data_IF_168590362425
#
_entry.id   IF_168590362425
#
_cell.length_a   1.000
_cell.length_b   1.000
_cell.length_c   1.000
_cell.angle_alpha   90.00
_cell.angle_beta   90.00
_cell.angle_gamma   90.00
#
_symmetry.space_group_name_H-M   'P 1'
#
loop_
_entity.id
_entity.type
_entity.pdbx_description
1 polymer ?
#
# COMPACT_ATOMS: atom_id res chain seq x y z
N UNK A 1 -2.55 25.45 -4.98
CA UNK A 1 -4.21 25.11 -4.72
C UNK A 1 -5.02 24.69 -5.66
N UNK A 2 -5.43 25.70 -6.35
CA UNK A 2 -6.48 25.72 -7.43
C UNK A 2 -6.40 24.48 -8.34
N UNK A 3 -5.00 23.99 -8.49
CA UNK A 3 -5.19 22.13 -9.46
C UNK A 3 -5.32 21.06 -8.75
N UNK A 4 -5.28 21.32 -7.99
CA UNK A 4 -5.85 20.01 -6.71
C UNK A 4 -7.36 19.91 -6.20
N UNK A 5 -7.68 20.98 -6.23
CA UNK A 5 -9.67 21.33 -6.10
C UNK A 5 -10.01 20.97 -7.72
N UNK A 6 -9.50 21.48 -8.82
CA UNK A 6 -9.77 20.91 -10.00
C UNK A 6 -10.00 19.14 -10.24
N UNK A 7 -8.97 18.90 -9.39
CA UNK A 7 -8.81 17.55 -9.60
C UNK A 7 -10.15 16.50 -8.75
N UNK A 8 -10.40 17.17 -7.42
CA UNK A 8 -11.45 16.82 -6.90
C UNK A 8 -12.89 17.31 -7.34
N UNK A 9 -13.13 18.28 -8.22
CA UNK A 9 -14.53 18.88 -9.06
C UNK A 9 -14.30 17.70 -10.10
N UNK A 10 -13.67 17.08 -10.74
CA UNK A 10 -13.95 16.25 -11.64
C UNK A 10 -13.85 14.45 -11.22
N UNK A 11 -13.78 14.44 -10.01
CA UNK A 11 -14.16 13.28 -9.46
C UNK A 11 -15.29 13.56 -9.16
N UNK A 12 -15.99 14.53 -8.25
CA UNK A 12 -17.48 15.24 -8.19
C UNK A 12 -18.35 14.74 -9.01
N UNK A 13 -17.65 15.66 -10.13
CA UNK A 13 -18.92 15.58 -11.30
C UNK A 13 -18.58 13.71 -11.82
N UNK A 14 -17.82 12.81 -11.84
CA UNK A 14 -17.69 11.61 -12.13
C UNK A 14 -18.67 10.47 -11.25
N UNK A 15 -18.80 10.77 -9.80
CA UNK A 15 -19.80 10.56 -9.11
C UNK A 15 -21.27 10.89 -9.70
N UNK A 16 -21.48 11.75 -10.08
CA UNK A 16 -22.89 12.71 -10.73
C UNK A 16 -23.21 11.82 -11.91
N UNK A 17 -22.08 11.93 -13.04
CA UNK A 17 -22.10 11.61 -14.31
C UNK A 17 -21.47 10.32 -14.71
N UNK A 18 -22.21 9.65 -15.03
CA UNK A 18 -21.14 8.16 -14.96
C UNK A 18 -20.54 7.93 -16.27
N UNK A 19 -20.69 8.23 -17.95
CA UNK A 19 -19.81 8.13 -18.80
C UNK A 19 -18.63 9.02 -19.30
N UNK A 20 -18.91 9.86 -19.48
CA UNK A 20 -17.90 10.76 -19.94
C UNK A 20 -16.27 11.10 -19.36
N UNK A 21 -16.78 11.44 -17.85
CA UNK A 21 -15.74 12.16 -16.91
C UNK A 21 -15.64 10.84 -16.25
N UNK A 22 -15.76 9.94 -16.41
CA UNK A 22 -14.97 8.59 -15.81
C UNK A 22 -13.50 7.84 -17.08
N UNK A 23 -13.76 8.28 -18.31
CA UNK A 23 -12.50 8.27 -19.47
C UNK A 23 -11.59 9.15 -18.43
N UNK A 24 -12.29 10.64 -18.44
CA UNK A 24 -11.08 11.19 -17.92
C UNK A 24 -10.59 11.35 -16.63
N UNK A 25 -11.30 10.65 -15.61
CA UNK A 25 -10.38 9.96 -14.37
C UNK A 25 -9.31 8.77 -14.69
N UNK A 26 -9.74 8.22 -15.64
CA UNK A 26 -8.80 6.82 -16.37
C UNK A 26 -7.96 7.42 -17.14
N UNK A 27 -7.99 8.91 -17.22
CA UNK A 27 -6.34 9.19 -18.44
C UNK A 27 -5.66 9.26 -17.81
N UNK A 28 -4.21 8.73 -18.15
CA UNK A 28 -2.92 8.94 -17.66
C UNK A 28 -2.67 10.43 -17.40
N UNK A 29 -2.99 11.11 -17.80
CA UNK A 29 -2.95 12.61 -17.08
C UNK A 29 -3.20 13.15 -15.77
N UNK A 30 -4.59 12.57 -15.46
CA UNK A 30 -5.52 12.49 -14.34
C UNK A 30 -4.43 11.83 -13.09
N UNK A 31 -4.20 10.52 -13.78
CA UNK A 31 -3.30 10.04 -12.43
C UNK A 31 -2.08 10.36 -12.62
N UNK A 32 -1.22 10.74 -13.57
CA UNK A 32 0.25 11.58 -13.08
C UNK A 32 -0.16 12.93 -12.57
N UNK A 33 -1.26 13.80 -12.68
CA UNK A 33 -1.72 14.91 -11.55
C UNK A 33 -1.88 14.18 -10.50
N UNK A 34 -2.38 13.24 -9.92
CA UNK A 34 -2.44 12.81 -8.33
C UNK A 34 -0.77 12.25 -7.97
N UNK A 35 -0.50 11.59 -9.08
CA UNK A 35 0.97 10.70 -8.76
C UNK A 35 2.25 11.99 -8.36
N UNK A 36 2.26 13.49 -9.01
CA UNK A 36 3.08 14.43 -9.00
C UNK A 36 2.64 14.90 -7.76
N UNK A 37 1.53 15.33 -7.15
CA UNK A 37 0.76 15.86 -5.80
C UNK A 37 1.16 14.91 -4.17
N UNK A 38 1.80 13.33 -4.60
CA UNK A 38 1.81 12.65 -3.94
C UNK A 38 2.87 12.90 -3.79
N UNK A 39 3.83 12.95 -4.54
CA UNK A 39 5.27 13.11 -4.33
C UNK A 39 5.52 14.53 -3.82
N UNK A 40 5.18 15.36 -4.35
CA UNK A 40 5.25 17.23 -3.75
C UNK A 40 4.90 16.77 -2.24
N UNK A 41 3.63 16.10 -1.86
CA UNK A 41 2.97 16.63 -0.70
C UNK A 41 4.50 15.48 0.30
N UNK A 42 4.42 14.30 -0.18
CA UNK A 42 5.48 13.52 0.84
C UNK A 42 6.88 13.44 0.97
N UNK A 43 7.46 14.77 0.10
CA UNK A 43 8.86 15.08 -0.16
C UNK A 43 9.10 16.48 0.92
N UNK A 44 7.38 17.08 1.17
CA UNK A 44 7.48 18.68 1.26
C UNK A 44 6.55 18.53 3.12
N UNK A 45 6.15 17.57 3.44
CA UNK A 45 5.07 17.67 4.23
C UNK A 45 5.65 18.35 6.06
N UNK A 46 7.36 18.13 6.02
CA UNK A 46 7.69 18.46 6.93
C UNK A 46 8.37 19.74 6.88
N UNK A 47 8.47 20.19 5.93
CA UNK A 47 9.02 22.04 5.45
C UNK A 47 7.70 22.58 5.47
N UNK A 48 6.62 22.00 5.10
CA UNK A 48 5.71 22.75 5.17
C UNK A 48 4.12 22.29 5.74
N UNK A 49 3.02 23.71 5.99
CA UNK A 49 2.00 23.06 6.47
C UNK A 49 1.37 23.05 5.70
N UNK A 50 1.40 21.56 4.88
CA UNK A 50 0.69 20.81 3.74
C UNK A 50 -0.52 20.24 4.43
N UNK A 51 -0.81 20.34 5.52
CA UNK A 51 -1.66 19.59 6.37
C UNK A 51 -3.19 19.51 5.36
N UNK A 52 -3.85 20.60 5.08
CA UNK A 52 -4.88 20.60 4.86
C UNK A 52 -4.65 19.74 3.14
N UNK A 53 -3.78 20.32 2.48
CA UNK A 53 -3.53 19.20 0.91
C UNK A 53 -3.61 18.24 1.23
N UNK A 54 -2.66 17.33 2.17
CA UNK A 54 -2.76 15.63 2.38
C UNK A 54 -4.46 15.20 2.45
N UNK A 55 -5.15 16.17 3.40
CA UNK A 55 -6.61 15.45 3.77
C UNK A 55 -7.34 15.52 2.15
N UNK A 56 -6.90 16.57 1.38
CA UNK A 56 -7.51 17.02 -0.28
C UNK A 56 -7.19 15.70 -0.73
N UNK A 57 -5.61 15.47 -1.02
CA UNK A 57 -5.25 14.19 -2.04
C UNK A 57 -5.62 13.44 -1.40
N UNK A 58 -5.68 12.66 -0.32
CA UNK A 58 -6.23 11.80 0.60
C UNK A 58 -7.73 11.00 0.13
N UNK A 59 -8.59 12.07 0.20
CA UNK A 59 -9.81 12.04 -0.08
C UNK A 59 -9.96 11.49 -1.79
N UNK A 60 -9.32 12.07 -2.62
CA UNK A 60 -9.31 12.63 -3.86
C UNK A 60 -8.98 10.75 -4.31
N UNK A 61 -7.87 10.24 -3.75
CA UNK A 61 -7.41 8.96 -3.80
C UNK A 61 -8.44 7.71 -3.65
N UNK A 62 -8.76 8.19 -2.41
CA UNK A 62 -10.44 7.18 -2.00
C UNK A 62 -11.82 6.76 -2.61
N UNK A 63 -11.77 8.25 -3.30
CA UNK A 63 -13.26 8.23 -4.25
C UNK A 63 -12.60 8.21 -5.75
N UNK A 64 -11.54 8.01 -6.16
CA UNK A 64 -11.16 7.07 -7.22
C UNK A 64 -11.21 6.07 -6.54
N UNK A 65 -10.54 5.20 -6.04
CA UNK A 65 -10.44 4.06 -5.80
C UNK A 65 -11.46 3.24 -5.58
N UNK A 66 -12.73 4.16 -5.16
CA UNK A 66 -14.35 3.52 -5.05
C UNK A 66 -15.39 3.92 -6.16
N UNK A 67 -14.60 4.82 -6.87
CA UNK A 67 -15.53 5.08 -7.95
C UNK A 67 -15.19 3.73 -9.44
N UNK A 68 -14.18 3.18 -8.98
CA UNK A 68 -13.78 1.93 -9.90
C UNK A 68 -13.18 0.27 -9.27
N UNK A 69 -14.84 0.08 -8.57
CA UNK A 69 -14.62 -1.07 -7.81
C UNK A 69 -14.08 -2.23 -8.52
N UNK A 70 -14.59 -2.19 -9.99
CA UNK A 70 -14.33 -3.91 -10.96
C UNK A 70 -13.06 -4.21 -11.09
N UNK A 71 -12.84 -5.25 -11.19
CA UNK A 71 -11.61 -5.67 -11.47
C UNK A 71 -10.47 -5.72 -12.58
N UNK A 72 -11.35 -4.46 -13.61
CA UNK A 72 -10.78 -4.17 -14.75
C UNK A 72 -9.66 -3.06 -14.18
N UNK A 73 -9.95 -2.66 -12.97
CA UNK A 73 -9.09 -1.42 -12.80
C UNK A 73 -8.58 -1.44 -11.68
N UNK A 74 -8.22 -2.93 -11.34
CA UNK A 74 -7.08 -3.46 -10.11
C UNK A 74 -6.00 -2.76 -10.18
N UNK A 75 -5.15 -2.36 -11.10
CA UNK A 75 -4.17 -1.68 -11.57
C UNK A 75 -4.11 -0.11 -11.06
N UNK A 76 -5.15 0.28 -11.29
CA UNK A 76 -5.16 1.42 -10.70
C UNK A 76 -5.72 1.84 -9.58
N UNK A 77 -6.38 0.27 -8.53
CA UNK A 77 -6.58 0.64 -7.26
C UNK A 77 -5.73 0.21 -6.67
N UNK A 78 -4.60 -0.95 -7.05
CA UNK A 78 -3.26 -1.18 -6.59
C UNK A 78 -2.16 0.68 -6.65
N UNK A 79 -2.55 1.31 -7.72
CA UNK A 79 -1.93 2.21 -7.54
C UNK A 79 -2.13 3.05 -6.52
N UNK A 80 -3.44 3.52 -6.10
CA UNK A 80 -4.42 4.38 -5.05
C UNK A 80 -4.02 4.00 -3.58
N UNK A 81 -3.94 2.46 -3.59
CA UNK A 81 -3.35 2.03 -2.10
C UNK A 81 -1.65 2.15 -2.03
N UNK A 82 -0.73 2.14 -2.64
CA UNK A 82 0.55 2.48 -2.97
C UNK A 82 0.72 4.08 -2.80
N UNK A 83 -0.09 4.73 -3.12
CA UNK A 83 -0.15 6.15 -2.66
C UNK A 83 -0.57 6.64 -1.56
N UNK A 84 -1.63 5.95 -0.95
CA UNK A 84 -2.12 6.20 0.46
C UNK A 84 -0.80 5.66 1.42
N UNK A 85 -0.11 4.76 1.09
CA UNK A 85 0.99 4.19 1.81
C UNK A 85 1.90 4.66 2.33
N UNK A 86 2.36 5.00 0.74
CA UNK A 86 3.44 6.76 0.58
C UNK A 86 3.52 7.75 1.25
N UNK A 87 2.14 8.58 0.96
CA UNK A 87 1.29 9.64 1.93
C UNK A 87 1.44 9.03 3.65
N UNK A 88 0.80 8.11 3.92
CA UNK A 88 0.84 7.83 5.42
C UNK A 88 2.44 7.84 5.78
N UNK A 89 3.26 6.83 5.78
CA UNK A 89 4.55 6.84 5.78
C UNK A 89 5.50 8.27 5.57
N UNK A 90 5.01 8.92 4.96
CA UNK A 90 6.24 10.46 4.48
C UNK A 90 4.95 11.11 5.98
N UNK A 91 4.03 11.30 6.07
CA UNK A 91 3.56 12.06 6.91
C UNK A 91 3.41 12.03 8.29
N UNK A 92 3.93 10.41 8.82
CA UNK A 92 3.14 10.09 9.88
C UNK A 92 2.15 10.24 10.81
N UNK A 93 0.95 10.45 9.62
CA UNK A 93 -0.70 10.38 9.88
C UNK A 93 -0.65 8.81 9.48
N UNK A 94 -1.89 7.95 10.51
CA UNK A 94 -2.65 6.76 9.94
C UNK A 94 -3.31 6.79 9.20
N UNK A 95 -3.10 6.39 7.72
CA UNK A 95 -4.01 6.05 6.52
C UNK A 95 -4.61 4.61 6.57
N UNK A 96 -5.82 4.49 6.54
CA UNK A 96 -6.26 3.03 6.85
C UNK A 96 -6.48 2.65 5.57
N UNK A 97 -5.73 1.66 5.14
CA UNK A 97 -5.94 1.09 3.34
C UNK A 97 -6.35 -0.39 3.44
N UNK A 98 -6.62 -0.89 4.54
CA UNK A 98 -7.71 -2.57 5.15
C UNK A 98 -8.50 -2.53 4.19
N UNK A 99 -9.80 -1.60 4.35
CA UNK A 99 -10.62 -1.72 3.23
C UNK A 99 -10.43 -2.25 1.54
N UNK A 100 -9.86 -0.96 1.22
CA UNK A 100 -9.15 -1.00 -0.47
C UNK A 100 -8.45 -2.14 -0.52
N UNK A 101 -7.98 -3.16 -0.04
CA UNK A 101 -6.86 -3.95 0.03
C UNK A 101 -7.97 -5.34 0.00
N UNK A 102 -8.44 -5.84 1.09
CA UNK A 102 -9.67 -6.83 1.06
C UNK A 102 -10.33 -6.92 0.51
N UNK A 103 -11.25 -5.80 -0.36
CA UNK A 103 -11.58 -5.80 -1.18
C UNK A 103 -11.12 -6.27 -2.93
N UNK A 104 -10.01 -6.25 -3.23
CA UNK A 104 -8.86 -6.71 -3.35
C UNK A 104 -8.90 -8.25 -3.51
N UNK A 105 -9.11 -9.44 -1.80
CA UNK A 105 -8.98 -10.75 -1.89
C UNK A 105 -10.37 -11.22 -2.05
N UNK A 106 -11.37 -10.27 -1.69
CA UNK A 106 -12.63 -10.99 -1.83
C UNK A 106 -13.28 -11.05 -3.59
N UNK A 107 -12.16 -10.59 -4.28
CA UNK A 107 -12.38 -10.57 -5.52
C UNK A 107 -12.32 -12.16 -6.12
N UNK A 108 -13.10 -12.72 -6.10
CA UNK A 108 -13.79 -13.76 -7.29
C UNK A 108 -12.27 -15.35 -6.72
N UNK A 109 -12.02 -15.35 -5.84
CA UNK A 109 -11.45 -16.60 -5.45
C UNK A 109 -11.83 -17.93 -5.14
N UNK A 110 -13.47 -17.47 -5.22
CA UNK A 110 -14.60 -18.50 -5.13
C UNK A 110 -14.80 -18.99 -6.11
N UNK A 111 -13.88 -19.45 -7.56
CA UNK A 111 -14.39 -20.34 -8.58
C UNK A 111 -13.08 -21.41 -8.51
N UNK A 112 -13.01 -22.18 -8.85
CA UNK A 112 -12.08 -23.42 -8.93
C UNK A 112 -11.79 -23.78 -10.38
N UNK A 113 -12.32 -22.99 -11.53
CA UNK A 113 -11.91 -23.35 -12.63
C UNK A 113 -11.17 -22.22 -13.70
N UNK A 114 -9.63 -21.90 -13.97
CA UNK A 114 -9.60 -20.99 -14.54
C UNK A 114 -8.07 -21.63 -15.40
N UNK A 115 -7.84 -21.44 -16.56
CA UNK A 115 -7.10 -21.77 -17.61
C UNK A 115 -5.50 -20.88 -17.54
N UNK A 116 -4.12 -21.51 -17.41
CA UNK A 116 -2.87 -20.53 -17.42
C UNK A 116 -3.38 -20.06 -18.67
N UNK A 117 -2.65 -18.71 -18.22
CA UNK A 117 -2.68 -17.37 -18.71
C UNK A 117 -1.71 -16.57 -18.80
N UNK A 118 -1.39 -15.99 -19.87
CA UNK A 118 0.24 -14.79 -20.21
C UNK A 118 0.27 -14.04 -18.82
N UNK A 119 1.70 -13.68 -18.40
CA UNK A 119 1.91 -12.62 -17.49
C UNK A 119 1.74 -11.51 -18.09
N UNK A 120 0.32 -10.07 -17.62
CA UNK A 120 0.83 -9.06 -18.64
C UNK A 120 1.17 -8.13 -16.72
N UNK A 121 1.76 -7.34 -17.15
CA UNK A 121 2.14 -6.18 -16.08
C UNK A 121 0.71 -5.45 -15.86
N UNK A 122 0.57 -5.70 -14.47
CA UNK A 122 -0.90 -4.77 -14.30
C UNK A 122 -0.73 -3.76 -14.30
N UNK A 123 0.45 -2.66 -14.19
CA UNK A 123 0.77 -1.45 -13.85
C UNK A 123 0.56 -0.49 -14.89
N UNK A 124 1.46 -0.91 -16.00
CA UNK A 124 1.52 -0.16 -17.18
C UNK A 124 -0.04 -0.07 -18.04
N UNK A 125 -0.76 -0.27 -17.37
CA UNK A 125 -2.04 0.10 -18.15
C UNK A 125 -3.37 0.13 -16.72
N UNK A 126 -3.75 1.33 -16.65
CA UNK A 126 -4.92 1.83 -16.14
C UNK A 126 -6.40 0.86 -16.23
N UNK A 127 -6.52 -0.05 -17.20
CA UNK A 127 -7.55 -1.08 -17.41
C UNK A 127 -6.64 -2.15 -18.00
N UNK A 128 -6.97 -3.11 -17.30
CA UNK A 128 -6.98 -4.62 -18.15
C UNK A 128 -8.19 -4.91 -19.06
N UNK A 129 -7.61 -5.78 -19.96
CA UNK A 129 -8.04 -6.43 -20.65
C UNK A 129 -9.13 -7.50 -19.92
N UNK A 130 -10.28 -7.66 -20.81
CA UNK A 130 -11.55 -8.82 -20.08
C UNK A 130 -11.16 -10.09 -20.04
N UNK A 131 -10.51 -10.49 -20.86
CA UNK A 131 -9.72 -12.07 -20.68
C UNK A 131 -8.63 -12.06 -19.77
N UNK A 132 -7.75 -10.98 -19.10
CA UNK A 132 -6.74 -11.90 -18.06
C UNK A 132 -7.57 -11.40 -17.04
N UNK A 133 -8.66 -10.64 -16.17
CA UNK A 133 -9.16 -11.05 -15.32
C UNK A 133 -9.86 -12.37 -14.57
N UNK A 134 -9.78 -13.30 -15.44
CA UNK A 134 -10.28 -14.79 -15.27
C UNK A 134 -8.59 -15.61 -14.81
N UNK A 135 -7.66 -14.98 -15.82
CA UNK A 135 -6.29 -16.21 -15.48
C UNK A 135 -6.02 -16.36 -13.97
N UNK A 136 -4.90 -17.56 -14.25
CA UNK A 136 -4.68 -18.15 -12.90
C UNK A 136 -3.38 -17.03 -11.91
N UNK A 137 -2.44 -16.29 -12.91
CA UNK A 137 -1.96 -15.24 -13.03
C UNK A 137 -2.42 -14.09 -12.34
N UNK A 138 -3.40 -13.41 -12.76
CA UNK A 138 -4.52 -13.00 -12.18
C UNK A 138 -4.74 -12.57 -10.66
N UNK A 139 -5.51 -14.07 -10.52
CA UNK A 139 -5.13 -14.01 -9.08
C UNK A 139 -4.21 -14.46 -8.00
N UNK A 140 -3.22 -15.02 -8.38
CA UNK A 140 -1.68 -14.87 -7.78
C UNK A 140 -1.43 -13.35 -7.73
N UNK A 141 -1.41 -12.47 -8.47
CA UNK A 141 -1.04 -11.09 -8.68
C UNK A 141 -1.80 -10.65 -7.98
N UNK A 142 -2.90 -10.80 -7.35
CA UNK A 142 -4.50 -9.62 -6.31
C UNK A 142 -4.04 -10.26 -5.39
N UNK A 143 -3.70 -11.54 -4.56
CA UNK A 143 -3.32 -12.15 -3.54
C UNK A 143 -1.96 -11.32 -3.72
N UNK A 144 -0.88 -12.31 -4.20
CA UNK A 144 0.80 -10.95 -4.17
C UNK A 144 0.91 -9.31 -3.86
N UNK A 145 -0.14 -8.89 -4.39
CA UNK A 145 0.00 -7.10 -4.32
C UNK A 145 -0.89 -7.18 -3.18
N UNK A 146 -1.49 -7.56 -2.49
CA UNK A 146 -2.50 -7.47 -1.53
C UNK A 146 -1.62 -7.87 -0.24
N UNK A 147 -0.82 -8.67 -0.27
CA UNK A 147 0.08 -8.90 0.86
C UNK A 147 1.10 -7.86 0.88
N UNK A 148 1.51 -7.59 -0.02
CA UNK A 148 2.57 -6.58 0.11
C UNK A 148 2.31 -5.09 0.06
N UNK A 149 1.51 -4.52 0.12
CA UNK A 149 0.45 -3.46 0.53
C UNK A 149 0.11 -3.23 1.79
N UNK A 150 -0.27 -4.63 2.41
CA UNK A 150 -0.75 -4.48 3.55
C UNK A 150 0.82 -5.28 4.39
N UNK A 151 1.60 -5.71 3.97
CA UNK A 151 3.18 -5.66 4.80
C UNK A 151 3.50 -3.95 4.63
N UNK A 152 3.63 -3.67 3.65
CA UNK A 152 4.40 -2.10 3.78
C UNK A 152 3.51 -1.53 4.56
N UNK A 153 1.99 -0.99 4.39
CA UNK A 153 1.26 -0.91 5.45
C UNK A 153 1.40 -1.02 7.15
N UNK A 154 1.46 -2.13 7.26
CA UNK A 154 1.74 -2.86 8.85
C UNK A 154 3.11 -2.32 9.17
N UNK A 155 4.01 -2.44 8.27
CA UNK A 155 5.79 -1.96 8.86
C UNK A 155 6.01 -0.55 9.25
N UNK A 156 5.24 0.48 8.30
CA UNK A 156 5.17 1.81 8.90
C UNK A 156 4.50 1.93 10.22
N UNK A 157 3.95 1.01 10.41
CA UNK A 157 3.12 1.41 12.63
C UNK A 157 3.83 0.13 13.15
N UNK A 158 4.42 -0.67 12.71
CA UNK A 158 5.11 -2.30 13.76
C UNK A 158 5.55 -1.62 15.06
N UNK A 159 6.21 -0.92 15.38
CA UNK A 159 6.47 -0.55 16.46
C UNK A 159 6.02 0.70 16.95
N UNK A 160 4.84 0.87 16.63
CA UNK A 160 3.56 1.88 16.84
C UNK A 160 3.35 1.02 18.35
N UNK A 161 3.18 1.91 19.97
CA UNK A 161 2.15 1.54 20.75
C UNK A 161 1.13 0.80 20.85
N UNK A 162 0.24 1.52 19.69
CA UNK A 162 -1.28 1.46 19.08
C UNK A 162 -1.28 0.25 18.05
N UNK A 163 0.42 -0.18 17.63
CA UNK A 163 -0.11 -1.43 16.56
C UNK A 163 -1.25 -2.72 17.22
N UNK A 164 -1.24 -3.19 18.21
CA UNK A 164 -2.53 -4.33 18.80
C UNK A 164 -3.61 -3.74 17.97
N UNK A 165 -4.01 -3.03 18.21
CA UNK A 165 -5.72 -2.00 18.13
C UNK A 165 -5.47 -2.05 16.41
N UNK A 166 -4.39 -1.58 15.84
CA UNK A 166 -4.51 -0.81 14.48
C UNK A 166 -4.81 -2.31 13.46
N UNK A 167 -4.14 -3.28 13.84
CA UNK A 167 -4.15 -4.74 13.69
C UNK A 167 -5.13 -5.54 13.63
N UNK A 168 -5.81 -5.41 14.37
CA UNK A 168 -7.04 -6.35 14.96
C UNK A 168 -8.30 -6.38 14.00
N UNK A 169 -8.74 -5.68 13.39
CA UNK A 169 -9.89 -5.35 12.30
C UNK A 169 -9.63 -6.21 11.39
N UNK A 170 -8.18 -5.74 10.66
CA UNK A 170 -7.98 -6.42 9.43
C UNK A 170 -7.63 -7.68 9.56
N UNK A 171 -6.70 -8.35 10.96
CA UNK A 171 -6.73 -9.57 10.95
C UNK A 171 -8.07 -10.57 11.00
N UNK A 172 -8.90 -9.74 11.88
CA UNK A 172 -10.09 -10.58 11.89
C UNK A 172 -10.79 -10.74 10.50
N UNK A 173 -10.71 -9.37 9.82
CA UNK A 173 -10.97 -9.78 7.70
C UNK A 173 -10.67 -10.70 7.51
N UNK A 174 -8.97 -10.47 7.39
CA UNK A 174 -8.23 -11.65 6.32
C UNK A 174 -8.14 -13.27 7.48
N UNK A 175 -8.65 -13.72 7.98
CA UNK A 175 -8.87 -14.86 8.82
C UNK A 175 -10.39 -15.34 8.07
N UNK A 176 -11.36 -14.00 7.48
CA UNK A 176 -12.61 -14.79 7.58
C UNK A 176 -12.68 -14.87 5.88
N UNK A 177 -11.29 -14.12 5.48
CA UNK A 177 -11.28 -14.40 3.55
C UNK A 177 -10.05 -15.59 3.58
N UNK A 178 -9.21 -15.98 4.57
CA UNK A 178 -8.85 -17.22 4.46
C UNK A 178 -9.53 -18.34 4.43
N UNK A 179 -10.77 -18.11 5.25
CA UNK A 179 -11.63 -19.50 5.45
C UNK A 179 -12.10 -19.82 4.74
N UNK A 180 -12.66 -18.75 3.47
CA UNK A 180 -13.10 -18.74 2.25
C UNK A 180 -12.25 -19.39 0.92
N UNK A 181 -11.06 -19.76 1.22
CA UNK A 181 -9.93 -19.40 -0.11
C UNK A 181 -9.77 -21.41 -0.08
N UNK A 182 -10.18 -21.97 -0.87
CA UNK A 182 -9.64 -23.39 -1.55
C UNK A 182 -8.47 -23.19 -1.82
N UNK A 183 -7.73 -22.78 -2.68
CA UNK A 183 -6.37 -22.62 -3.69
C UNK A 183 -4.95 -22.38 -2.20
N UNK A 184 -4.62 -23.40 -1.87
CA UNK A 184 -3.62 -24.09 -0.91
C UNK A 184 -2.34 -22.96 -0.61
N UNK A 185 -1.87 -22.73 -2.47
CA UNK A 185 -1.13 -21.90 -2.22
C UNK A 185 -1.09 -20.58 -1.83
N UNK A 186 -2.18 -20.06 -2.46
CA UNK A 186 -2.64 -18.96 -1.70
C UNK A 186 -2.73 -18.98 -0.25
N UNK A 187 -3.48 -20.27 0.41
CA UNK A 187 -3.68 -20.12 2.04
C UNK A 187 -2.37 -20.02 2.50
N UNK A 188 -1.62 -20.65 2.18
CA UNK A 188 0.06 -20.32 2.93
C UNK A 188 0.59 -18.71 2.92
N UNK A 189 0.78 -18.35 1.42
CA UNK A 189 1.04 -16.72 1.82
C UNK A 189 -0.15 -16.19 2.55
N UNK A 190 -0.96 -16.32 2.85
CA UNK A 190 -2.23 -15.04 3.53
C UNK A 190 -1.98 -15.51 4.92
N UNK A 191 -2.20 -17.02 5.07
CA UNK A 191 -1.65 -17.70 6.79
C UNK A 191 -0.25 -17.00 7.52
N UNK A 192 0.74 -17.06 6.16
CA UNK A 192 2.29 -16.90 6.78
C UNK A 192 2.18 -15.15 7.26
N UNK A 193 1.51 -14.47 6.40
CA UNK A 193 1.32 -13.49 6.53
C UNK A 193 0.46 -12.77 8.10
N UNK A 194 -0.37 -13.94 8.23
CA UNK A 194 -1.54 -13.54 9.40
C UNK A 194 -0.57 -13.59 10.87
N UNK A 195 0.54 -14.99 10.31
CA UNK A 195 1.40 -15.42 11.72
C UNK A 195 2.50 -14.11 12.31
N UNK A 196 2.96 -13.34 11.32
CA UNK A 196 3.71 -12.56 10.80
C UNK A 196 3.18 -11.28 11.85
N UNK A 197 2.04 -10.94 11.46
CA UNK A 197 1.17 -9.94 12.42
C UNK A 197 1.13 -10.15 13.59
N UNK A 198 0.63 -11.46 13.75
CA UNK A 198 0.24 -12.07 15.49
C UNK A 198 1.50 -11.81 15.73
N UNK A 199 2.52 -12.58 15.55
CA UNK A 199 3.92 -12.39 16.23
C UNK A 199 4.22 -11.04 16.82
N UNK A 200 3.88 -10.17 15.86
CA UNK A 200 4.67 -8.55 16.08
C UNK A 200 3.54 -8.02 16.91
N UNK A 201 2.08 -8.31 17.15
CA UNK A 201 1.04 -8.09 18.42
C UNK A 201 1.92 -8.39 19.47
N UNK A 202 2.11 -9.28 19.38
CA UNK A 202 2.46 -10.40 21.15
C UNK A 202 3.82 -9.39 21.68
N UNK A 203 4.79 -8.86 20.31
CA UNK A 203 6.43 -8.34 20.71
C UNK A 203 5.36 -6.74 21.09
N UNK A 204 5.06 -6.13 20.50
CA UNK A 204 4.47 -5.10 20.99
C UNK A 204 3.98 -5.17 22.41
N UNK A 205 2.76 -6.00 22.83
CA UNK A 205 2.02 -6.00 23.60
C UNK A 205 2.85 -6.39 24.84
N UNK A 206 3.73 -7.21 25.25
CA UNK A 206 4.83 -7.62 25.92
C UNK A 206 5.71 -6.11 26.44
N UNK A 207 6.00 -5.52 25.10
CA UNK A 207 6.72 -4.27 25.33
C UNK A 207 5.80 -3.49 25.93
N UNK A 208 4.78 -3.22 25.30
CA UNK A 208 3.94 -2.35 26.02
C UNK A 208 3.53 -2.42 27.92
N UNK A 209 3.30 -3.50 28.43
CA UNK A 209 3.35 -4.23 29.76
C UNK A 209 4.65 -3.59 30.43
N UNK A 210 5.85 -3.54 29.84
CA UNK A 210 6.80 -2.61 30.29
C UNK A 210 7.05 -1.53 30.60
N UNK A 211 6.14 -0.73 30.26
CA UNK A 211 5.81 0.80 30.31
C UNK A 211 5.61 1.24 31.06
N UNK A 212 6.52 2.11 31.80
CA UNK A 212 5.92 3.13 33.17
C UNK A 212 5.25 4.56 32.65
N UNK A 213 5.52 4.82 31.46
CA UNK A 213 4.59 6.28 31.46
C UNK A 213 2.95 5.59 31.12
N UNK A 214 2.54 7.46 32.02
CA UNK A 214 1.21 7.47 30.98
C UNK A 214 1.03 7.68 29.51
N UNK A 215 0.08 6.95 29.19
CA UNK A 215 -0.48 7.49 27.23
C UNK A 215 -0.43 9.21 27.16
N UNK A 216 -0.96 10.26 28.35
CA UNK A 216 -0.59 11.41 28.09
C UNK A 216 0.89 11.62 28.06
N UNK A 217 2.03 10.89 28.49
CA UNK A 217 3.53 11.53 27.98
C UNK A 217 3.19 10.96 26.44
N UNK A 218 3.44 12.02 25.59
CA UNK A 218 3.37 12.36 24.11
C UNK A 218 5.05 11.82 23.65
N UNK A 219 5.76 12.47 24.49
CA UNK A 219 7.30 11.95 24.36
C UNK A 219 7.79 10.82 24.47
N UNK A 220 7.43 10.51 25.50
CA UNK A 220 7.60 8.40 25.86
C UNK A 220 6.81 8.03 24.82
N UNK A 221 5.42 8.22 24.19
CA UNK A 221 4.78 7.36 23.50
C UNK A 221 5.54 7.56 21.70
N UNK A 222 6.14 8.65 21.74
CA UNK A 222 6.77 8.78 20.22
C UNK A 222 8.06 8.27 19.86
N UNK A 223 8.60 7.95 21.42
CA UNK A 223 9.68 6.98 21.61
C UNK A 223 9.91 5.77 21.89
N UNK A 224 8.55 5.27 22.08
CA UNK A 224 8.75 3.84 22.04
C UNK A 224 9.22 3.08 20.93
N UNK A 225 10.06 2.24 21.40
CA UNK A 225 10.54 0.81 20.30
C UNK A 225 11.41 1.52 19.76
N UNK A 226 11.56 2.80 19.49
CA UNK A 226 12.89 3.26 18.61
C UNK A 226 14.07 2.81 18.51
N UNK A 227 14.38 1.71 19.33
CA UNK A 227 15.62 1.44 19.44
C UNK A 227 15.74 0.71 18.47
N UNK A 228 14.47 -0.20 18.79
CA UNK A 228 14.38 -1.76 18.47
C UNK A 228 14.00 -1.25 16.69
N UNK A 229 13.33 -0.49 16.52
CA UNK A 229 13.04 0.25 15.05
C UNK A 229 14.28 0.55 14.15
N UNK A 230 15.21 0.98 15.13
CA UNK A 230 17.00 1.10 14.74
C UNK A 230 17.80 0.19 14.13
N UNK A 231 17.38 -1.04 14.77
CA UNK A 231 18.36 -2.30 15.04
C UNK A 231 17.36 -3.20 13.94
N UNK A 232 16.16 -2.76 13.40
CA UNK A 232 15.26 -3.59 12.32
C UNK A 232 15.35 -5.25 12.41
N UNK A 233 15.69 -5.84 13.68
CA UNK A 233 15.87 -7.13 13.56
C UNK A 233 14.24 -8.08 13.98
N UNK A 234 13.26 -6.98 14.56
CA UNK A 234 12.01 -7.79 14.56
C UNK A 234 11.61 -8.70 13.80
N UNK A 235 11.03 -9.77 13.89
CA UNK A 235 10.39 -10.83 12.59
C UNK A 235 9.81 -10.49 11.73
N UNK A 236 8.92 -9.51 12.12
CA UNK A 236 8.08 -8.87 11.27
C UNK A 236 8.53 -7.98 10.29
N UNK A 237 10.09 -6.91 10.56
CA UNK A 237 10.12 -6.05 9.91
C UNK A 237 11.41 -7.07 8.64
N UNK A 238 12.00 -8.44 9.22
CA UNK A 238 12.65 -9.09 8.46
C UNK A 238 11.71 -9.65 7.14
N UNK A 239 10.41 -10.18 7.37
CA UNK A 239 9.72 -10.65 6.54
C UNK A 239 9.30 -9.66 5.76
N UNK A 240 9.13 -8.50 6.25
CA UNK A 240 8.83 -7.09 5.23
C UNK A 240 9.56 -7.12 4.70
N UNK A 241 10.92 -7.09 4.88
CA UNK A 241 12.29 -6.56 4.10
C UNK A 241 12.34 -7.94 2.62
N UNK A 242 11.90 -8.95 3.09
CA UNK A 242 11.68 -10.46 2.32
C UNK A 242 10.89 -9.76 1.38
N UNK A 243 9.17 -9.93 1.67
CA UNK A 243 8.29 -9.55 0.57
C UNK A 243 8.81 -8.39 -0.31
N UNK A 244 9.07 -7.65 0.07
CA UNK A 244 9.44 -6.30 -0.82
C UNK A 244 10.76 -6.41 -1.65
N UNK A 245 12.20 -7.59 -1.31
CA UNK A 245 12.71 -7.69 -2.23
C UNK A 245 12.08 -9.03 -3.51
N UNK A 246 11.20 -9.63 -3.21
CA UNK A 246 10.85 -10.57 -3.97
C UNK A 246 9.88 -9.70 -4.81
N UNK A 247 9.00 -8.51 -4.60
CA UNK A 247 8.17 -7.72 -5.05
C UNK A 247 9.05 -7.25 -5.84
N UNK A 248 10.12 -6.32 -6.19
CA UNK A 248 11.05 -6.08 -6.55
C UNK A 248 11.85 -6.97 -7.90
N UNK A 249 11.96 -8.14 -7.14
CA UNK A 249 12.28 -9.05 -8.13
C UNK A 249 11.26 -9.26 -9.33
N UNK A 250 10.07 -9.40 -8.96
CA UNK A 250 9.02 -10.05 -9.77
C UNK A 250 8.84 -9.11 -10.77
N UNK A 251 8.78 -7.34 -10.36
CA UNK A 251 8.71 -6.75 -11.03
C UNK A 251 9.96 -6.31 -12.40
N UNK A 252 11.35 -6.69 -11.93
CA UNK A 252 12.33 -6.50 -13.07
C UNK A 252 12.32 -7.60 -13.98
N UNK A 253 11.60 -8.69 -13.46
CA UNK A 253 11.58 -9.77 -14.58
C UNK A 253 10.20 -9.64 -15.31
N UNK A 254 9.16 -8.87 -14.71
CA UNK A 254 8.27 -8.46 -16.30
C UNK A 254 8.68 -7.76 -17.00
N UNK A 255 9.29 -6.63 -16.39
CA UNK A 255 9.89 -5.73 -17.31
C UNK A 255 11.07 -6.16 -18.63
N UNK A 256 11.96 -7.16 -18.26
CA UNK A 256 12.68 -7.91 -19.49
C UNK A 256 12.30 -8.51 -20.27
N UNK A 257 10.26 -9.08 -19.87
CA UNK A 257 9.98 -9.98 -20.81
C UNK A 257 9.25 -8.93 -21.93
N UNK A 258 8.47 -7.87 -21.28
CA UNK A 258 8.25 -6.74 -22.40
C UNK A 258 8.93 -6.01 -23.20
N UNK A 259 10.20 -5.83 -22.88
CA UNK A 259 10.63 -5.50 -23.68
C UNK A 259 12.24 -5.63 -24.22
N UNK A 260 12.34 -6.83 -25.67
CA UNK A 260 13.68 -7.14 -25.52
C UNK A 260 14.43 -6.09 -26.07
N UNK A 261 15.91 -6.28 -25.89
CA UNK A 261 16.96 -5.19 -25.90
C UNK A 261 17.18 -4.06 -26.61
N UNK A 262 16.52 -3.58 -26.61
CA UNK A 262 16.71 -2.02 -27.36
C UNK A 262 16.14 -0.66 -27.44
N UNK A 263 15.35 -0.39 -26.47
CA UNK A 263 14.22 0.84 -26.44
C UNK A 263 14.40 1.53 -24.67
N UNK A 264 15.13 2.57 -24.56
CA UNK A 264 15.53 3.07 -23.47
C UNK A 264 14.03 4.25 -23.30
N UNK A 265 13.53 4.05 -21.97
CA UNK A 265 12.33 4.86 -21.63
C UNK A 265 12.04 4.55 -19.89
N UNK A 266 12.63 6.04 -19.39
CA UNK A 266 12.70 6.63 -18.10
C UNK A 266 11.62 5.99 -17.46
N UNK A 267 11.13 5.02 -16.60
CA UNK A 267 10.71 5.14 -15.73
C UNK A 267 10.87 4.47 -14.26
N UNK A 268 11.67 4.62 -13.86
CA UNK A 268 12.65 4.33 -12.12
C UNK A 268 11.76 4.16 -11.80
N UNK A 269 11.35 3.38 -11.08
CA UNK A 269 10.05 2.99 -9.97
C UNK A 269 11.42 3.00 -8.57
N UNK A 270 11.39 4.67 -8.66
CA UNK A 270 12.20 4.46 -7.37
C UNK A 270 11.53 4.31 -5.87
N UNK A 271 11.79 2.67 -5.08
CA UNK A 271 11.64 2.69 -3.86
C UNK A 271 11.86 3.65 -2.75
N UNK A 272 12.34 4.83 -3.16
CA UNK A 272 12.92 5.51 -1.82
C UNK A 272 12.40 5.15 -0.38
N UNK A 273 13.33 4.15 -0.11
CA UNK A 273 12.97 4.00 1.62
C UNK A 273 13.38 5.27 1.93
N UNK A 274 12.45 6.52 2.79
CA UNK A 274 12.73 7.53 3.60
C UNK A 274 13.29 7.26 5.05
N UNK A 275 14.42 5.68 4.78
CA UNK A 275 15.13 5.66 6.41
C UNK A 275 15.56 6.98 7.02
N UNK A 276 15.31 8.28 7.74
CA UNK A 276 15.33 9.38 8.28
C UNK A 276 17.17 8.96 9.43
N UNK A 277 18.01 8.86 8.50
CA UNK A 277 19.03 8.86 9.17
C UNK A 277 19.47 10.01 9.97
N UNK A 278 18.79 10.54 10.64
CA UNK A 278 19.27 12.16 11.72
C UNK A 278 20.64 12.03 12.14
N UNK A 279 21.86 11.93 11.60
CA UNK A 279 22.95 12.01 11.69
C UNK A 279 22.89 12.97 13.09
N UNK A 280 23.02 12.73 14.54
CA UNK A 280 23.17 13.80 15.47
C UNK A 280 25.10 13.72 15.94
N UNK A 281 26.03 14.49 15.20
CA UNK A 281 27.00 14.39 15.17
C UNK A 281 27.08 15.56 15.99
N UNK A 282 27.10 15.92 17.21
CA UNK A 282 27.86 16.87 18.22
C UNK A 282 29.26 16.47 18.52
N UNK A 283 30.07 17.55 18.30
CA UNK A 283 31.58 17.22 18.63
C UNK A 283 32.29 18.06 18.46
N UNK A 284 32.29 19.00 19.56
CA UNK A 284 33.78 20.17 20.13
C UNK A 284 34.62 20.43 19.21
N UNK A 285 34.35 21.94 19.09
CA UNK A 285 35.46 22.90 19.57
C UNK A 285 34.89 23.95 20.00
#
# INVERSE_FOLDING_TARGET
>A
MTCILHLGKILQKGWQTKKKVVKTICSWQYINCIDMWVTLISASIHDYDLQPLLYMIVQIINGVALLFPGPRYLPLRLRCIQWLNNLSGSSGVFIPITSLVLDILEYKIAKDSWKPGKVLQPMSTVKLPKHWLKSRGFQEECVLSAIELLSEHFAQWSYHISFPELATAPLIHLKKVFEKISTESFRRVIKHFIDQVEINIDFVQKKREEVPFSPKDHQSVESFLQVEKRNGNTPFTQYYKNIMSKAASRNSISDRKCYPRGSECILTLGYINCSNERAGGEGTV
#
